data_IF_766036696178
#
_entry.id   IF_766036696178
#
_cell.length_a   1.000
_cell.length_b   1.000
_cell.length_c   1.000
_cell.angle_alpha   90.00
_cell.angle_beta   90.00
_cell.angle_gamma   90.00
#
_symmetry.space_group_name_H-M   'P 1'
#
loop_
_entity.id
_entity.type
_entity.pdbx_description
1 polymer ?
#
# COMPACT_ATOMS: atom_id res chain seq x y z
N UNK A 1 40.25 -59.41 3.01
CA UNK A 1 40.44 -59.03 4.60
C UNK A 1 39.75 -57.50 4.13
N UNK A 2 38.72 -57.94 4.78
CA UNK A 2 37.89 -55.61 4.52
C UNK A 2 38.37 -54.77 4.80
N UNK A 3 38.01 -53.67 4.34
CA UNK A 3 37.52 -52.57 4.81
C UNK A 3 37.24 -51.87 3.86
N UNK A 4 35.55 -51.72 3.67
CA UNK A 4 34.87 -50.36 3.41
C UNK A 4 35.21 -49.09 4.56
N UNK A 5 35.10 -48.19 4.35
CA UNK A 5 34.21 -47.23 4.29
C UNK A 5 33.88 -46.02 3.37
N UNK A 6 32.56 -45.98 3.65
CA UNK A 6 31.65 -45.18 2.41
C UNK A 6 31.50 -43.81 3.82
N UNK A 7 31.97 -42.72 3.47
CA UNK A 7 31.64 -41.65 4.20
C UNK A 7 30.96 -40.49 2.84
N UNK A 8 29.66 -39.99 2.90
CA UNK A 8 29.36 -39.16 2.03
C UNK A 8 29.28 -37.91 2.46
N UNK A 9 29.89 -36.61 2.11
CA UNK A 9 29.48 -35.29 3.20
C UNK A 9 27.99 -35.01 2.79
N UNK A 10 27.18 -34.28 3.38
CA UNK A 10 26.03 -33.76 3.77
C UNK A 10 26.33 -31.83 2.95
N UNK A 11 25.20 -32.07 2.16
CA UNK A 11 24.79 -30.81 2.02
C UNK A 11 24.74 -29.81 3.15
N UNK A 12 24.84 -28.69 2.99
CA UNK A 12 23.87 -27.70 3.53
C UNK A 12 23.13 -26.45 2.81
N UNK A 13 22.04 -27.15 2.51
CA UNK A 13 21.13 -26.35 1.97
C UNK A 13 19.96 -26.09 2.76
N UNK A 14 20.21 -25.24 3.60
CA UNK A 14 19.36 -24.47 4.29
C UNK A 14 18.72 -23.15 4.18
N UNK A 15 18.20 -22.86 3.09
CA UNK A 15 17.72 -21.34 2.24
C UNK A 15 16.59 -20.97 3.45
N UNK A 16 16.99 -19.83 4.28
CA UNK A 16 15.96 -20.06 5.40
C UNK A 16 15.34 -18.62 4.45
N UNK A 17 13.77 -19.12 3.89
CA UNK A 17 13.06 -18.19 3.30
C UNK A 17 12.15 -17.09 4.12
N UNK A 18 12.23 -17.51 5.70
CA UNK A 18 11.87 -16.87 6.71
C UNK A 18 11.64 -15.49 7.31
N UNK A 19 12.10 -14.33 6.24
CA UNK A 19 12.53 -13.24 6.38
C UNK A 19 11.92 -12.19 6.50
N UNK A 20 10.60 -12.72 5.09
CA UNK A 20 9.46 -11.51 5.15
C UNK A 20 8.57 -11.66 5.63
N UNK A 21 8.32 -12.44 6.00
CA UNK A 21 6.73 -12.90 7.19
C UNK A 21 6.96 -12.02 8.05
N UNK A 22 8.04 -12.06 9.60
CA UNK A 22 8.30 -11.46 9.81
C UNK A 22 8.50 -9.94 10.29
N UNK A 23 8.86 -8.94 9.43
CA UNK A 23 8.74 -7.66 9.31
C UNK A 23 7.72 -7.10 9.32
N UNK A 24 6.99 -7.91 8.15
CA UNK A 24 5.45 -7.25 7.80
C UNK A 24 4.42 -7.65 9.01
N UNK A 25 4.73 -8.64 10.19
CA UNK A 25 4.07 -9.21 11.45
C UNK A 25 3.88 -7.94 12.16
N UNK A 26 5.65 -7.38 12.37
CA UNK A 26 5.92 -6.41 13.11
C UNK A 26 5.49 -5.64 13.02
N UNK A 27 5.55 -4.97 11.73
CA UNK A 27 4.70 -3.54 11.62
C UNK A 27 3.23 -3.50 11.74
N UNK A 28 2.43 -4.58 11.80
CA UNK A 28 0.82 -4.41 11.97
C UNK A 28 0.98 -4.77 13.56
N UNK A 29 1.50 -5.56 14.07
CA UNK A 29 1.73 -5.35 15.51
C UNK A 29 2.07 -4.03 16.07
N UNK A 30 2.98 -3.26 15.78
CA UNK A 30 3.35 -1.69 16.26
C UNK A 30 2.23 -0.81 15.88
N UNK A 31 1.54 -0.80 14.81
CA UNK A 31 0.55 0.01 14.30
C UNK A 31 -0.51 -0.69 15.09
N UNK A 32 -0.97 -1.74 15.30
CA UNK A 32 -2.35 -1.93 16.18
C UNK A 32 -2.37 -1.34 17.87
N UNK A 33 -0.74 -1.62 18.03
CA UNK A 33 -0.62 -0.74 19.89
C UNK A 33 -0.71 0.90 19.50
N UNK A 34 -0.67 1.54 18.33
CA UNK A 34 -0.25 3.05 18.43
C UNK A 34 -1.48 3.59 17.25
N UNK A 35 -2.45 2.28 16.94
CA UNK A 35 -3.73 3.00 16.30
C UNK A 35 -4.42 3.95 16.54
N UNK A 36 -4.40 4.33 18.09
CA UNK A 36 -5.34 5.26 18.14
C UNK A 36 -4.84 6.74 18.51
N UNK A 37 -3.47 6.71 18.55
CA UNK A 37 -2.67 8.16 18.50
C UNK A 37 -3.07 7.97 17.19
N UNK A 38 -2.30 7.30 16.34
CA UNK A 38 -2.59 7.51 14.64
C UNK A 38 -3.74 8.14 13.81
N UNK A 39 -4.70 7.66 14.49
CA UNK A 39 -6.06 7.85 14.12
C UNK A 39 -6.17 9.24 14.62
N UNK A 40 -6.16 9.35 15.41
CA UNK A 40 -6.01 11.23 16.21
C UNK A 40 -5.39 12.12 15.55
N UNK A 41 -4.12 11.66 15.19
CA UNK A 41 -3.29 12.76 14.01
C UNK A 41 -3.25 12.50 12.45
N UNK A 42 -3.60 11.43 11.79
CA UNK A 42 -3.55 11.19 10.68
C UNK A 42 -5.05 10.66 9.91
N UNK A 43 -5.95 10.53 11.03
CA UNK A 43 -7.33 9.66 11.07
C UNK A 43 -8.55 10.55 10.12
N UNK A 44 -7.71 12.06 9.80
CA UNK A 44 -8.82 12.87 9.20
C UNK A 44 -8.37 14.04 8.00
N UNK A 45 -9.59 13.79 7.62
CA UNK A 45 -9.17 14.81 6.10
C UNK A 45 -9.29 16.07 6.23
N UNK A 46 -9.24 16.64 7.54
CA UNK A 46 -8.45 18.21 7.94
C UNK A 46 -7.01 18.08 8.27
N UNK A 47 -6.45 16.88 8.30
CA UNK A 47 -4.89 16.80 7.49
C UNK A 47 -4.54 15.98 6.73
N UNK A 48 -5.27 16.36 5.97
CA UNK A 48 -5.20 15.93 4.46
C UNK A 48 -4.99 17.50 4.08
N UNK A 49 -3.63 17.27 3.11
CA UNK A 49 -3.17 18.88 2.07
C UNK A 49 -4.64 18.74 0.93
N UNK A 50 -4.60 20.07 0.46
CA UNK A 50 -6.00 20.55 -0.70
C UNK A 50 -5.52 19.72 -1.63
N UNK A 51 -3.91 20.01 -2.05
CA UNK A 51 -3.82 19.61 -3.21
C UNK A 51 -3.93 17.86 -3.55
N UNK A 52 -3.59 17.28 -2.52
CA UNK A 52 -3.83 16.06 -2.37
C UNK A 52 -5.50 15.68 -2.39
N UNK A 53 -5.54 16.00 -1.84
CA UNK A 53 -7.21 15.41 -1.63
C UNK A 53 -8.00 16.28 -2.85
N UNK A 54 -7.66 16.96 -3.99
CA UNK A 54 -8.42 17.41 -5.05
C UNK A 54 -7.77 16.51 -6.04
N UNK A 55 -6.39 15.82 -5.93
CA UNK A 55 -6.21 14.78 -6.27
C UNK A 55 -6.82 13.55 -6.46
N UNK A 56 -6.31 13.22 -5.25
CA UNK A 56 -7.57 11.99 -5.07
C UNK A 56 -9.36 11.95 -5.42
N UNK A 57 -9.36 12.65 -5.14
CA UNK A 57 -11.13 13.05 -5.69
C UNK A 57 -11.07 13.17 -7.04
N UNK A 58 -10.46 13.73 -8.41
CA UNK A 58 -10.59 13.87 -9.45
C UNK A 58 -9.80 12.46 -10.27
N UNK A 59 -9.06 12.15 -9.41
CA UNK A 59 -8.75 10.31 -9.70
C UNK A 59 -9.37 9.15 -9.28
N UNK A 60 -10.39 9.72 -8.67
CA UNK A 60 -11.62 8.67 -8.09
C UNK A 60 -12.82 8.95 -8.80
N UNK A 61 -13.14 10.21 -8.85
CA UNK A 61 -14.39 10.48 -9.97
C UNK A 61 -14.56 10.24 -11.34
N UNK A 62 -13.41 9.54 -11.77
CA UNK A 62 -12.66 9.35 -12.88
C UNK A 62 -12.74 7.81 -13.12
N UNK A 63 -13.27 6.98 -12.30
CA UNK A 63 -13.48 5.64 -12.16
C UNK A 63 -14.58 5.36 -12.59
N UNK A 64 -15.12 3.98 -12.85
CA UNK A 64 -16.01 3.49 -13.31
C UNK A 64 -15.74 1.95 -12.26
N UNK A 65 -16.74 1.56 -11.50
CA UNK A 65 -16.83 0.09 -10.75
C UNK A 65 -16.39 0.83 -10.00
N UNK A 66 -16.04 -0.23 -8.71
CA UNK A 66 -15.77 -0.10 -7.04
C UNK A 66 -14.28 0.24 -7.13
N UNK A 67 -13.98 1.03 -6.30
CA UNK A 67 -12.56 1.50 -6.03
C UNK A 67 -11.96 0.84 -4.30
N UNK A 68 -10.76 0.47 -4.43
CA UNK A 68 -10.30 -0.27 -3.44
C UNK A 68 -9.60 1.08 -2.69
N UNK A 69 -9.58 1.07 -1.18
CA UNK A 69 -8.57 1.59 -0.42
C UNK A 69 -7.69 0.96 0.21
N UNK A 70 -6.43 0.33 -0.30
CA UNK A 70 -5.55 -0.52 -0.25
C UNK A 70 -4.31 0.02 1.02
N UNK A 71 -4.59 -0.59 1.98
CA UNK A 71 -4.22 0.22 3.54
C UNK A 71 -4.85 1.57 3.81
N UNK A 72 -6.34 1.32 3.81
CA UNK A 72 -7.22 2.50 4.50
C UNK A 72 -6.70 2.90 5.58
N UNK A 73 -5.81 2.09 6.41
CA UNK A 73 -5.64 2.48 8.08
C UNK A 73 -7.47 2.95 8.83
N UNK A 74 -7.47 4.41 9.97
CA UNK A 74 -7.99 4.70 10.33
C UNK A 74 -9.55 5.31 9.46
N UNK A 75 -9.66 4.83 8.02
CA UNK A 75 -10.65 4.82 7.00
C UNK A 75 -11.09 6.30 6.67
N UNK A 76 -10.07 7.34 6.78
CA UNK A 76 -10.77 8.44 6.32
C UNK A 76 -10.74 8.77 4.75
N UNK A 77 -10.26 8.06 4.23
CA UNK A 77 -10.67 8.49 2.75
C UNK A 77 -11.11 7.63 2.20
N UNK A 78 -11.75 6.33 2.68
CA UNK A 78 -12.52 5.53 2.44
C UNK A 78 -13.73 5.73 2.76
N UNK A 79 -14.28 6.23 4.27
CA UNK A 79 -15.35 7.32 4.38
C UNK A 79 -15.86 8.42 3.34
N UNK A 80 -14.54 9.10 3.14
CA UNK A 80 -14.79 10.29 2.36
C UNK A 80 -15.14 10.30 0.94
N UNK A 81 -14.41 9.29 -0.19
CA UNK A 81 -14.95 8.82 -1.08
C UNK A 81 -16.24 7.85 -1.22
N UNK A 82 -16.57 7.39 -0.16
CA UNK A 82 -17.85 6.49 0.16
C UNK A 82 -19.11 7.50 -0.12
N UNK A 83 -18.79 8.86 1.14
CA UNK A 83 -19.87 9.80 1.12
C UNK A 83 -19.87 11.27 -0.41
N UNK A 84 -19.09 10.69 -1.09
CA UNK A 84 -19.10 11.50 -2.37
C UNK A 84 -19.71 10.52 -3.37
N UNK A 85 -20.44 9.06 -2.77
CA UNK A 85 -21.12 8.29 -4.26
C UNK A 85 -20.33 7.29 -4.53
N UNK A 86 -19.19 7.33 -4.29
CA UNK A 86 -18.02 6.18 -4.96
C UNK A 86 -18.14 4.99 -3.90
N UNK A 87 -18.74 3.83 -4.61
CA UNK A 87 -18.33 2.56 -4.61
C UNK A 87 -17.17 2.52 -3.90
N UNK A 88 -17.22 2.02 -2.80
CA UNK A 88 -15.43 2.39 -2.09
C UNK A 88 -15.46 0.55 -1.11
N UNK A 89 -14.31 0.26 -1.19
CA UNK A 89 -14.52 -1.02 -0.06
C UNK A 89 -13.03 -0.61 0.34
N UNK A 90 -12.55 -0.71 1.88
CA UNK A 90 -11.22 -0.08 2.43
C UNK A 90 -11.02 -1.80 2.90
N UNK A 91 -9.56 -1.63 2.50
CA UNK A 91 -8.96 -2.91 3.36
C UNK A 91 -7.60 -2.39 4.25
N UNK A 92 -7.35 -3.04 5.41
CA UNK A 92 -5.99 -2.85 6.17
C UNK A 92 -5.94 -3.93 6.74
N UNK A 93 -4.72 -4.82 7.05
CA UNK A 93 -4.55 -5.54 7.55
C UNK A 93 -4.33 -5.34 9.25
N UNK A 94 -4.34 -3.86 9.82
CA UNK A 94 -4.55 -3.83 11.18
C UNK A 94 -5.88 -3.77 12.02
N UNK A 95 -6.12 -4.75 12.73
CA UNK A 95 -7.28 -5.12 13.75
C UNK A 95 -8.13 -4.00 13.84
N UNK A 96 -7.36 -2.98 14.66
CA UNK A 96 -7.64 -2.12 15.13
C UNK A 96 -8.30 -0.91 14.18
N UNK A 97 -7.53 -0.56 13.03
CA UNK A 97 -8.08 0.38 12.29
C UNK A 97 -8.93 -0.20 11.32
N UNK A 98 -8.90 -1.25 11.00
CA UNK A 98 -10.41 -2.04 10.58
C UNK A 98 -11.63 -1.65 11.62
N UNK A 99 -11.41 -1.73 12.89
CA UNK A 99 -12.52 -1.34 14.25
C UNK A 99 -12.85 0.24 13.74
N UNK A 100 -12.02 0.98 13.62
CA UNK A 100 -11.81 2.41 13.87
C UNK A 100 -13.15 3.45 12.92
N UNK A 101 -12.27 2.19 11.39
CA UNK A 101 -12.70 2.64 10.10
C UNK A 101 -14.58 2.07 10.20
N UNK A 102 -14.88 1.22 10.30
CA UNK A 102 -15.98 0.85 10.47
C UNK A 102 -17.10 1.34 11.37
N UNK A 103 -16.26 1.91 12.75
CA UNK A 103 -16.86 3.02 13.27
C UNK A 103 -17.35 4.44 12.95
N UNK A 104 -16.53 4.87 12.25
CA UNK A 104 -16.73 5.87 11.78
C UNK A 104 -17.50 5.82 10.11
N UNK A 105 -17.55 5.00 9.45
CA UNK A 105 -18.47 4.99 8.18
C UNK A 105 -19.00 2.99 8.25
N UNK A 106 -20.20 3.16 8.66
CA UNK A 106 -20.67 1.21 9.46
C UNK A 106 -21.33 1.16 8.13
N UNK A 107 -21.34 1.88 6.75
CA UNK A 107 -22.57 1.65 5.75
C UNK A 107 -21.38 1.29 4.67
N UNK A 108 -19.79 1.32 5.09
CA UNK A 108 -19.10 1.04 4.13
C UNK A 108 -18.12 -0.09 3.94
N UNK A 109 -18.12 -1.61 3.22
CA UNK A 109 -17.80 -2.22 3.29
C UNK A 109 -15.93 -2.28 3.58
N UNK A 110 -15.72 -2.36 5.28
CA UNK A 110 -14.22 -2.11 5.21
C UNK A 110 -13.36 -3.54 5.68
N UNK A 111 -12.71 -4.20 5.27
CA UNK A 111 -11.95 -5.72 5.58
C UNK A 111 -10.57 -6.00 6.18
N UNK A 112 -10.47 -6.42 6.80
CA UNK A 112 -8.98 -6.89 7.36
C UNK A 112 -8.33 -8.05 6.10
N UNK A 113 -7.34 -7.21 5.58
CA UNK A 113 -6.48 -8.16 4.24
C UNK A 113 -5.31 -7.31 4.11
N UNK A 114 -4.74 -7.87 3.51
CA UNK A 114 -3.05 -7.28 3.25
C UNK A 114 -3.17 -6.87 1.80
N UNK A 115 -2.80 -5.57 1.48
CA UNK A 115 -2.30 -5.11 0.21
C UNK A 115 -1.65 -6.33 -0.88
N UNK A 116 -1.07 -7.40 -0.49
CA UNK A 116 -0.62 -8.84 -1.40
C UNK A 116 -1.46 -9.84 -1.07
N UNK A 117 -2.43 -9.73 -0.23
CA UNK A 117 -3.57 -10.68 -0.45
C UNK A 117 -4.96 -9.59 0.32
N UNK A 118 -5.91 -9.27 -0.67
CA UNK A 118 -6.77 -8.63 -0.92
C UNK A 118 -8.02 -9.40 -0.56
N UNK A 119 -7.97 -10.64 -1.36
CA UNK A 119 -9.35 -11.47 -1.06
C UNK A 119 -10.22 -11.32 -2.46
N UNK A 120 -10.30 -9.98 -2.96
CA UNK A 120 -10.88 -9.83 -4.10
C UNK A 120 -10.89 -10.64 -5.30
N UNK A 121 -11.80 -10.44 -6.15
CA UNK A 121 -11.87 -11.22 -7.63
C UNK A 121 -10.96 -10.47 -8.51
N UNK A 122 -10.70 -11.38 -9.50
CA UNK A 122 -9.92 -10.75 -10.62
C UNK A 122 -10.62 -9.68 -11.28
N UNK A 123 -9.87 -9.05 -12.11
CA UNK A 123 -10.23 -7.67 -12.71
C UNK A 123 -11.58 -7.90 -11.98
N UNK A 124 -12.01 -6.96 -10.78
CA UNK A 124 -13.51 -7.23 -10.07
C UNK A 124 -13.48 -5.51 -9.76
N UNK A 125 -12.42 -4.76 -9.97
CA UNK A 125 -12.39 -3.60 -9.23
C UNK A 125 -11.93 -2.75 -10.53
N UNK A 126 -12.80 -1.25 -10.30
CA UNK A 126 -12.32 -0.04 -11.70
C UNK A 126 -11.01 0.90 -11.22
N UNK A 127 -10.32 0.31 -10.00
CA UNK A 127 -9.76 1.41 -8.89
C UNK A 127 -8.93 0.87 -7.66
N UNK A 128 -7.69 1.20 -7.58
CA UNK A 128 -7.08 1.26 -6.73
C UNK A 128 -6.40 2.33 -6.41
N UNK A 129 -6.41 3.05 -5.11
CA UNK A 129 -5.86 3.52 -4.06
C UNK A 129 -4.88 3.03 -3.27
N UNK A 130 -3.81 3.57 -3.44
CA UNK A 130 -2.74 3.30 -1.85
C UNK A 130 -2.24 4.24 -1.86
N UNK A 131 -2.58 5.06 -1.12
CA UNK A 131 -1.92 6.05 -0.41
C UNK A 131 -1.35 5.97 0.90
N UNK A 132 0.11 6.17 0.49
CA UNK A 132 1.31 6.18 1.82
C UNK A 132 0.78 4.25 2.16
N UNK A 133 0.00 3.64 1.95
CA UNK A 133 0.29 2.15 2.40
C UNK A 133 1.36 1.66 1.72
N UNK A 134 2.17 1.47 0.99
CA UNK A 134 3.22 0.60 0.42
C UNK A 134 4.57 1.78 0.62
N UNK A 135 4.86 2.65 1.51
CA UNK A 135 5.79 3.18 2.11
C UNK A 135 6.56 2.44 3.92
N UNK A 136 6.11 1.74 3.86
CA UNK A 136 6.40 0.49 4.78
C UNK A 136 6.84 -0.94 4.51
N UNK A 137 6.72 -0.98 3.28
CA UNK A 137 7.15 -2.17 2.47
C UNK A 137 8.48 -2.50 1.92
N UNK A 138 9.37 -3.18 2.59
CA UNK A 138 10.74 -3.29 1.89
C UNK A 138 10.44 -3.31 0.51
N UNK A 139 11.39 -2.65 -0.35
CA UNK A 139 11.39 -1.96 -1.68
C UNK A 139 11.23 -3.40 -2.87
N UNK A 140 11.94 -4.54 -2.16
CA UNK A 140 11.75 -5.89 -3.06
C UNK A 140 10.46 -6.75 -2.49
N UNK A 141 9.47 -6.55 -1.70
CA UNK A 141 8.24 -6.96 -1.39
C UNK A 141 7.27 -5.67 -2.18
N UNK A 142 7.44 -4.48 -2.37
CA UNK A 142 6.38 -3.96 -3.44
C UNK A 142 5.87 -4.53 -4.99
N UNK A 143 6.64 -5.31 -5.34
CA UNK A 143 5.95 -5.61 -6.57
C UNK A 143 5.33 -7.02 -6.36
N UNK A 144 5.22 -7.57 -5.19
CA UNK A 144 4.37 -8.59 -4.72
C UNK A 144 2.77 -7.99 -4.51
N UNK A 145 2.60 -6.67 -3.93
CA UNK A 145 1.41 -5.89 -4.17
C UNK A 145 0.68 -5.57 -4.78
N UNK A 146 2.12 -4.73 -5.78
CA UNK A 146 1.53 -4.23 -7.42
C UNK A 146 0.86 -5.91 -8.25
N UNK A 147 1.30 -6.98 -7.96
CA UNK A 147 0.78 -8.45 -8.67
C UNK A 147 -0.29 -8.45 -8.22
N UNK A 148 -0.96 -8.09 -7.05
CA UNK A 148 -2.02 -8.04 -6.44
C UNK A 148 -3.05 -7.34 -7.27
N UNK A 149 -2.61 -5.63 -7.15
CA UNK A 149 -3.26 -4.61 -7.36
C UNK A 149 -3.57 -4.68 -8.66
N UNK A 150 -2.56 -5.04 -9.89
CA UNK A 150 -2.86 -5.92 -11.27
C UNK A 150 -3.82 -7.14 -11.45
N UNK A 151 -3.90 -7.98 -11.00
CA UNK A 151 -5.01 -8.80 -10.38
C UNK A 151 -6.18 -8.56 -10.48
N UNK A 152 -6.51 -7.62 -9.28
CA UNK A 152 -8.01 -7.56 -9.41
C UNK A 152 -8.58 -6.02 -10.12
N UNK A 153 -7.67 -5.38 -10.30
CA UNK A 153 -8.13 -4.21 -11.27
C UNK A 153 -8.56 -5.06 -12.87
N UNK A 154 -10.29 -4.12 -13.05
CA UNK A 154 -10.16 -4.44 -14.26
C UNK A 154 -9.13 -4.32 -15.55
N UNK A 155 -8.85 -4.63 -17.03
CA UNK A 155 -8.16 -4.10 -18.01
C UNK A 155 -8.53 -2.34 -18.25
N UNK A 156 -7.29 -1.94 -17.99
CA UNK A 156 -7.17 -0.02 -18.33
C UNK A 156 -7.50 0.14 -16.78
N UNK A 157 -7.99 -0.25 -15.47
CA UNK A 157 -8.25 0.34 -14.33
C UNK A 157 -7.06 0.94 -13.64
N UNK A 158 -7.53 2.04 -13.11
CA UNK A 158 -6.85 2.83 -12.17
C UNK A 158 -6.19 2.58 -11.15
N UNK A 159 -4.71 2.93 -11.19
CA UNK A 159 -3.70 2.84 -9.70
C UNK A 159 -3.28 4.01 -8.92
N UNK A 160 -3.32 4.67 -8.05
CA UNK A 160 -3.02 5.78 -7.85
C UNK A 160 -1.67 5.54 -6.57
N UNK A 161 -0.81 5.86 -6.30
CA UNK A 161 0.37 5.35 -4.82
C UNK A 161 0.58 6.86 -4.80
N UNK A 162 0.41 7.04 -3.83
CA UNK A 162 0.89 8.40 -2.75
C UNK A 162 2.35 7.64 -2.15
N UNK A 163 3.16 9.07 -1.73
CA UNK A 163 4.54 7.78 -1.34
C UNK A 163 5.52 9.55 -0.94
N UNK A 164 6.39 8.75 -0.38
CA UNK A 164 7.30 9.97 0.53
C UNK A 164 8.48 10.00 -0.77
N UNK A 165 9.22 11.21 -1.07
CA UNK A 165 10.39 10.69 -2.22
C UNK A 165 11.04 11.47 -1.82
N UNK A 166 12.35 11.13 -2.89
CA UNK A 166 14.03 11.87 -2.28
C UNK A 166 14.74 11.47 -3.58
N UNK A 167 15.56 11.86 -3.67
CA UNK A 167 16.96 11.56 -4.73
C UNK A 167 17.27 10.25 -4.68
N UNK A 168 17.49 9.31 -3.66
CA UNK A 168 17.85 7.63 -3.45
C UNK A 168 16.80 6.90 -2.84
N UNK A 169 16.60 5.65 -2.74
CA UNK A 169 15.65 5.06 -2.18
C UNK A 169 16.24 4.95 -0.80
N UNK A 170 15.91 5.32 -0.05
CA UNK A 170 16.63 5.04 1.54
C UNK A 170 15.05 4.33 2.72
N UNK A 171 15.44 4.28 3.28
CA UNK A 171 14.73 3.79 4.98
C UNK A 171 14.96 5.12 5.50
N UNK A 172 13.51 5.66 6.44
CA UNK A 172 13.95 6.65 7.60
C UNK A 172 13.09 6.30 8.75
N UNK A 173 13.01 6.77 9.45
CA UNK A 173 12.01 6.72 10.94
C UNK A 173 10.84 7.36 10.67
N UNK A 174 9.47 6.93 10.48
CA UNK A 174 8.74 7.38 10.60
C UNK A 174 7.87 7.09 11.46
N UNK A 175 6.51 7.52 11.83
CA UNK A 175 5.57 7.96 13.50
C UNK A 175 5.78 6.94 14.12
N UNK A 176 5.80 5.39 13.59
CA UNK A 176 5.26 4.20 13.58
C UNK A 176 5.93 3.22 13.69
N UNK A 177 6.98 3.16 12.20
CA UNK A 177 7.70 2.54 11.84
C UNK A 177 8.59 2.52 10.40
N UNK A 178 9.53 1.84 10.41
CA UNK A 178 10.61 2.17 8.71
C UNK A 178 9.89 2.73 7.90
N UNK A 179 9.94 3.81 7.29
CA UNK A 179 9.12 3.79 5.58
C UNK A 179 10.36 4.35 4.47
N UNK A 180 10.17 4.69 3.71
CA UNK A 180 11.16 4.13 2.41
C UNK A 180 10.58 5.91 1.88
N UNK A 181 11.74 6.58 1.45
CA UNK A 181 11.23 7.45 -0.13
C UNK A 181 12.23 7.12 -0.86
N UNK A 182 11.04 7.14 -1.91
CA UNK A 182 11.08 6.45 -3.34
C UNK A 182 11.70 7.79 -4.01
N UNK A 183 12.92 7.21 -5.14
CA UNK A 183 12.95 8.21 -6.39
C UNK A 183 11.99 8.43 -7.54
N UNK A 184 11.22 8.88 -7.64
CA UNK A 184 9.91 8.94 -8.46
C UNK A 184 9.92 8.06 -9.69
N UNK A 185 10.84 8.01 -10.67
CA UNK A 185 11.50 7.60 -11.62
C UNK A 185 11.83 5.99 -10.99
N UNK A 186 12.67 5.56 -10.14
CA UNK A 186 12.48 4.19 -9.56
C UNK A 186 10.96 3.94 -9.12
N UNK A 187 10.11 4.16 -8.85
CA UNK A 187 9.03 3.38 -8.41
C UNK A 187 7.86 3.65 -9.78
N UNK A 188 8.46 4.98 -10.37
CA UNK A 188 7.79 4.98 -11.77
C UNK A 188 8.24 3.13 -12.40
N UNK A 189 9.11 2.69 -12.55
CA UNK A 189 9.97 1.73 -13.90
C UNK A 189 9.74 0.62 -12.69
N UNK A 190 9.46 0.49 -11.75
CA UNK A 190 8.48 -0.72 -10.63
C UNK A 190 7.27 -0.59 -11.25
N UNK A 191 6.69 0.02 -11.21
CA UNK A 191 5.18 0.12 -12.04
C UNK A 191 5.08 -0.15 -13.14
N UNK A 192 5.77 0.04 -13.89
CA UNK A 192 5.92 -0.63 -15.38
C UNK A 192 6.44 -2.07 -15.21
N UNK A 193 6.96 -2.39 -14.57
CA UNK A 193 7.98 -3.42 -14.42
C UNK A 193 6.60 -4.50 -13.92
N UNK A 194 5.44 -3.92 -12.95
CA UNK A 194 4.54 -4.89 -12.64
C UNK A 194 2.81 -4.55 -13.98
N UNK A 195 3.46 -3.97 -15.00
CA UNK A 195 2.59 -4.15 -16.07
C UNK A 195 1.60 -3.21 -15.77
N UNK A 196 2.00 -1.89 -15.32
CA UNK A 196 1.13 -0.73 -15.22
C UNK A 196 2.01 0.30 -16.51
N UNK A 197 0.78 1.36 -16.98
CA UNK A 197 1.08 2.67 -17.36
C UNK A 197 1.20 3.99 -16.59
N UNK A 198 2.33 4.29 -16.28
CA UNK A 198 2.24 5.19 -15.11
C UNK A 198 2.01 6.76 -16.45
N UNK A 199 0.74 7.24 -16.03
CA UNK A 199 0.22 8.48 -16.89
C UNK A 199 0.55 9.92 -16.41
N UNK A 200 0.63 9.83 -14.94
CA UNK A 200 0.80 11.02 -14.88
C UNK A 200 1.77 11.15 -13.38
N UNK A 201 2.79 11.97 -12.73
CA UNK A 201 3.39 11.84 -11.62
C UNK A 201 3.23 13.47 -11.04
N UNK A 202 2.80 13.64 -9.72
CA UNK A 202 2.34 14.88 -9.02
C UNK A 202 3.64 14.70 -7.89
N UNK A 203 4.33 16.09 -8.17
CA UNK A 203 5.13 16.61 -6.76
C UNK A 203 4.87 17.26 -6.06
N UNK A 204 4.92 17.37 -4.39
CA UNK A 204 5.07 18.17 -3.49
C UNK A 204 6.09 18.87 -2.68
N UNK A 205 6.28 19.85 -2.73
CA UNK A 205 7.46 19.76 -1.44
C UNK A 205 7.22 21.28 -0.95
N UNK A 206 6.62 21.47 0.33
CA UNK A 206 6.51 22.75 1.10
C UNK A 206 7.41 22.34 2.37
N UNK A 207 7.76 23.73 2.79
CA UNK A 207 8.47 23.91 3.58
C UNK A 207 8.31 23.25 4.66
N UNK A 208 9.48 22.51 5.24
CA UNK A 208 9.50 22.11 6.89
C UNK A 208 8.34 21.24 7.01
N UNK A 209 7.94 20.32 5.66
CA UNK A 209 7.42 19.05 5.51
C UNK A 209 8.35 18.18 4.47
N UNK A 210 8.41 16.67 4.85
CA UNK A 210 8.67 15.96 3.74
C UNK A 210 8.10 15.69 1.97
N UNK A 211 9.42 15.67 1.53
CA UNK A 211 8.96 15.80 0.06
C UNK A 211 7.66 14.23 -0.52
N UNK A 212 6.95 14.61 -1.26
CA UNK A 212 5.83 13.56 -1.55
C UNK A 212 5.79 13.55 -3.31
N UNK A 213 5.24 12.37 -3.35
CA UNK A 213 4.74 12.23 -5.16
C UNK A 213 3.55 11.27 -5.32
N UNK A 214 2.47 11.86 -5.89
CA UNK A 214 1.87 10.57 -5.96
C UNK A 214 1.76 10.31 -7.88
N UNK A 215 1.51 8.98 -8.24
CA UNK A 215 1.61 8.74 -9.69
C UNK A 215 0.64 7.93 -9.67
N UNK A 216 -0.34 8.09 -11.10
CA UNK A 216 -1.68 8.17 -11.32
C UNK A 216 -0.77 7.23 -12.91
N UNK A 217 -1.45 5.86 -12.48
CA UNK A 217 -1.36 4.93 -13.20
C UNK A 217 -2.35 4.08 -13.79
N UNK A 218 -2.38 3.11 -14.62
CA UNK A 218 -3.37 2.27 -15.23
C UNK A 218 -2.57 0.66 -15.83
N UNK A 219 -3.90 -0.30 -15.32
CA UNK A 219 -3.38 -1.55 -15.52
C UNK A 219 -2.93 -1.64 -17.29
N UNK A 220 -1.81 -1.89 -17.78
CA UNK A 220 -2.03 -2.38 -19.15
C UNK A 220 -2.86 -3.38 -19.56
#
# INVERSE_FOLDING_TARGET
MARDPSTTPGSPDGHDAGGGTGAAARVVQADDERADEYAAVLGSMAAVHPDDRALVEEWADARTGTVVDAGCGPGHWTAHLAGRGIEVIGLDPVARFVAIARAAAPQVDVRRATVESTGLPDAGVGGVLSWYSLVHHEPDAVPIALAEFRRVLVPGGGLLVGCFTGPVLEPFEHAVTTAYRWPVNRLAAVLEAAGFRVDAVHRRTDEGVRPHAALVARRS
#
